data_IF_655750691663
#
_entry.id   IF_655750691663
#
_cell.length_a   1.000
_cell.length_b   1.000
_cell.length_c   1.000
_cell.angle_alpha   90.00
_cell.angle_beta   90.00
_cell.angle_gamma   90.00
#
_symmetry.space_group_name_H-M   'P 1'
#
loop_
_entity.id
_entity.type
_entity.pdbx_description
1 polymer ?
#
# COMPACT_ATOMS: atom_id res chain seq x y z
N UNK A 1 12.02 0.85 -22.41
CA UNK A 1 12.31 0.36 -20.56
C UNK A 1 13.45 2.13 -20.04
N UNK A 2 14.63 1.96 -20.79
CA UNK A 2 15.34 3.44 -20.54
C UNK A 2 14.99 4.70 -20.37
N UNK A 3 13.85 4.75 -21.31
CA UNK A 3 13.03 6.03 -21.37
C UNK A 3 11.93 6.47 -19.75
N UNK A 4 12.08 5.00 -19.61
CA UNK A 4 10.66 5.18 -18.60
C UNK A 4 11.29 5.51 -17.31
N UNK A 5 12.28 4.85 -16.64
CA UNK A 5 13.21 4.89 -15.49
C UNK A 5 13.72 6.45 -15.38
N UNK A 6 14.28 6.76 -16.71
CA UNK A 6 14.69 8.12 -17.12
C UNK A 6 13.33 9.55 -16.93
N UNK A 7 12.39 9.13 -16.95
CA UNK A 7 10.79 9.83 -16.97
C UNK A 7 10.86 9.77 -15.35
N UNK A 8 11.27 8.47 -14.89
CA UNK A 8 10.50 8.44 -13.42
C UNK A 8 11.05 9.17 -12.40
N UNK A 9 12.88 9.17 -12.70
CA UNK A 9 14.25 9.81 -11.82
C UNK A 9 13.53 11.42 -12.06
N UNK A 10 12.96 11.84 -12.94
CA UNK A 10 12.51 13.48 -12.80
C UNK A 10 11.49 13.71 -12.69
N UNK A 11 10.17 12.78 -11.84
CA UNK A 11 9.01 13.31 -11.50
C UNK A 11 9.04 12.46 -9.88
N UNK A 12 10.11 11.67 -9.34
CA UNK A 12 10.40 11.21 -8.07
C UNK A 12 9.93 12.26 -7.13
N UNK A 13 11.39 12.99 -7.16
CA UNK A 13 11.39 14.12 -6.05
C UNK A 13 10.12 15.31 -6.06
N UNK A 14 9.96 15.58 -7.10
CA UNK A 14 8.20 16.91 -7.16
C UNK A 14 7.63 15.99 -6.73
N UNK A 15 7.05 14.77 -6.98
CA UNK A 15 5.96 13.65 -6.48
C UNK A 15 5.90 13.95 -4.89
N UNK A 16 7.02 13.82 -4.37
CA UNK A 16 7.63 13.00 -3.20
C UNK A 16 7.17 14.39 -2.24
N UNK A 17 7.62 15.52 -2.79
CA UNK A 17 7.34 16.80 -2.04
C UNK A 17 5.97 16.96 -1.81
N UNK A 18 5.30 16.97 -3.27
CA UNK A 18 3.80 17.53 -3.33
C UNK A 18 3.03 16.51 -2.27
N UNK A 19 3.47 15.37 -2.32
CA UNK A 19 2.50 14.52 -1.18
C UNK A 19 2.35 15.03 0.30
N UNK A 20 3.21 15.61 1.19
CA UNK A 20 3.33 16.10 1.87
C UNK A 20 2.95 17.91 1.39
N UNK A 21 2.28 18.41 1.16
CA UNK A 21 2.05 19.85 1.00
C UNK A 21 0.88 19.78 1.84
N UNK A 22 0.32 20.95 2.49
CA UNK A 22 -0.29 21.29 3.44
C UNK A 22 -1.70 21.42 2.98
N UNK A 23 -1.89 21.78 1.69
CA UNK A 23 -2.96 21.84 0.92
C UNK A 23 -3.63 20.55 0.25
N UNK A 24 -4.83 19.82 0.95
CA UNK A 24 -4.78 18.55 0.60
C UNK A 24 -5.14 18.10 -0.92
N UNK A 25 -5.68 19.51 -1.82
CA UNK A 25 -5.84 18.98 -3.03
C UNK A 25 -4.47 19.03 -3.59
N UNK A 26 -2.93 19.22 -3.65
CA UNK A 26 -1.85 19.03 -4.00
C UNK A 26 -1.76 17.57 -3.42
N UNK A 27 -2.12 17.81 -2.48
CA UNK A 27 -1.76 15.72 -1.83
C UNK A 27 -2.15 14.95 -2.79
N UNK A 28 -4.04 15.36 -3.04
CA UNK A 28 -4.72 14.53 -4.07
C UNK A 28 -3.97 14.55 -5.11
N UNK A 29 -3.35 15.47 -6.33
CA UNK A 29 -3.29 15.67 -7.42
C UNK A 29 -1.94 14.59 -7.43
N UNK A 30 -1.21 14.41 -6.37
CA UNK A 30 0.03 14.14 -6.16
C UNK A 30 -0.51 12.69 -6.18
N UNK A 31 -0.96 12.06 -4.94
CA UNK A 31 -1.75 10.96 -5.04
C UNK A 31 -2.20 10.53 -6.10
N UNK A 32 -3.31 10.99 -7.04
CA UNK A 32 -3.83 10.51 -8.43
C UNK A 32 -2.74 10.30 -9.76
N UNK A 33 -1.73 11.08 -9.54
CA UNK A 33 -0.62 11.26 -10.71
C UNK A 33 0.13 10.22 -10.31
N UNK A 34 0.38 9.44 -8.80
CA UNK A 34 0.96 8.39 -8.59
C UNK A 34 0.52 6.85 -8.98
N UNK A 35 -1.10 7.22 -8.84
CA UNK A 35 -2.29 5.96 -8.87
C UNK A 35 -2.13 5.94 -10.70
N UNK A 36 -1.81 7.13 -11.32
CA UNK A 36 -1.78 6.96 -12.96
C UNK A 36 -0.75 6.69 -13.25
N UNK A 37 0.40 6.48 -12.78
CA UNK A 37 1.94 5.87 -12.91
C UNK A 37 1.47 4.63 -13.09
N UNK A 38 1.31 4.38 -11.91
CA UNK A 38 0.98 2.67 -11.55
C UNK A 38 0.24 1.83 -12.67
N UNK A 39 -1.15 2.31 -13.35
CA UNK A 39 -1.99 1.97 -14.17
C UNK A 39 -1.69 2.08 -15.18
N UNK A 40 -0.81 2.85 -15.81
CA UNK A 40 -0.16 2.78 -17.07
C UNK A 40 1.15 2.27 -17.35
N UNK A 41 1.94 1.83 -15.85
CA UNK A 41 3.31 1.24 -16.00
C UNK A 41 3.41 -0.25 -15.36
N UNK A 42 1.78 -0.51 -14.69
CA UNK A 42 1.60 -1.96 -14.33
C UNK A 42 2.98 -2.27 -13.15
N UNK A 43 3.26 -3.65 -14.01
CA UNK A 43 4.54 -4.13 -13.31
C UNK A 43 5.82 -3.45 -13.10
N UNK A 44 6.24 -2.66 -14.57
CA UNK A 44 7.47 -1.64 -14.41
C UNK A 44 7.77 -0.42 -13.48
N UNK A 45 6.43 -0.37 -12.63
CA UNK A 45 6.49 0.75 -11.71
C UNK A 45 6.82 -0.18 -10.45
N UNK A 46 7.50 -1.50 -10.66
CA UNK A 46 7.63 -2.20 -8.88
C UNK A 46 8.27 -1.96 -8.20
N UNK A 47 9.53 -1.46 -8.89
CA UNK A 47 10.91 -0.98 -8.19
C UNK A 47 10.72 0.17 -7.37
N UNK A 48 10.13 1.23 -7.81
CA UNK A 48 9.61 2.45 -7.58
C UNK A 48 8.67 2.63 -6.75
N UNK A 49 7.38 1.85 -6.50
CA UNK A 49 6.55 1.88 -5.90
C UNK A 49 6.35 1.37 -4.34
N UNK A 50 7.16 0.19 -4.45
CA UNK A 50 8.18 -0.34 -3.39
C UNK A 50 9.38 0.25 -2.48
N UNK A 51 10.40 0.95 -3.34
CA UNK A 51 11.15 1.88 -2.61
C UNK A 51 10.93 2.86 -2.11
N UNK A 52 9.67 3.73 -3.04
CA UNK A 52 9.72 5.05 -3.07
C UNK A 52 8.42 5.96 -2.46
N UNK A 53 7.51 4.97 -2.96
CA UNK A 53 5.98 5.51 -2.22
C UNK A 53 5.04 4.72 -1.15
N UNK A 54 5.04 3.37 -1.50
CA UNK A 54 4.39 2.53 -0.78
C UNK A 54 5.41 2.13 0.87
N UNK A 55 5.91 3.55 1.61
CA UNK A 55 6.71 3.21 2.45
C UNK A 55 6.43 3.80 3.90
N UNK A 56 7.22 3.63 4.95
CA UNK A 56 7.10 4.62 6.16
C UNK A 56 7.09 5.73 6.73
N UNK A 57 7.77 6.11 5.30
CA UNK A 57 8.17 7.66 5.26
C UNK A 57 7.28 8.47 4.41
N UNK A 58 6.35 7.87 3.22
CA UNK A 58 5.86 8.20 2.34
C UNK A 58 4.44 8.10 2.93
N UNK A 59 3.85 7.46 1.92
CA UNK A 59 2.45 7.16 1.87
C UNK A 59 1.72 6.55 2.98
N UNK A 60 2.54 5.74 3.43
CA UNK A 60 2.04 5.12 5.13
C UNK A 60 2.14 6.42 6.28
N UNK A 61 3.41 7.63 6.19
CA UNK A 61 3.17 8.59 7.02
C UNK A 61 2.28 9.41 6.39
N UNK A 62 1.76 9.54 5.69
CA UNK A 62 0.75 10.17 4.93
C UNK A 62 -0.58 10.15 5.38
N UNK A 63 -0.78 9.12 6.18
CA UNK A 63 -2.22 8.36 6.65
C UNK A 63 -1.79 8.20 8.10
N UNK A 64 -0.91 8.58 8.71
CA UNK A 64 -0.61 9.05 9.79
C UNK A 64 -0.73 10.14 10.01
N UNK A 65 -0.46 11.33 9.44
CA UNK A 65 -0.69 12.65 9.19
C UNK A 65 -1.58 13.56 10.54
N UNK A 66 -3.02 12.83 10.79
CA UNK A 66 -4.15 12.99 11.22
C UNK A 66 -4.84 13.56 10.75
N UNK A 67 -4.62 14.48 9.15
CA UNK A 67 -5.52 14.87 8.51
C UNK A 67 -6.42 13.95 7.61
N UNK A 68 -7.22 13.79 7.89
CA UNK A 68 -8.06 12.87 7.16
C UNK A 68 -8.43 12.55 5.73
N UNK A 69 -8.61 14.05 5.05
CA UNK A 69 -8.70 13.91 4.01
C UNK A 69 -7.26 13.60 2.98
N UNK A 70 -6.02 14.01 3.88
CA UNK A 70 -4.73 13.71 2.96
C UNK A 70 -4.85 12.16 3.49
N UNK A 71 -5.27 11.23 4.75
CA UNK A 71 -5.23 9.88 4.64
C UNK A 71 -6.03 9.67 3.80
N UNK A 72 -6.92 9.74 3.59
CA UNK A 72 -7.73 8.77 2.39
C UNK A 72 -7.34 9.38 1.33
N UNK A 73 -7.20 10.13 0.87
CA UNK A 73 -5.85 10.04 -0.39
C UNK A 73 -4.91 9.27 -0.62
N UNK A 74 -4.18 9.25 0.59
CA UNK A 74 -3.29 8.01 0.76
C UNK A 74 -3.15 6.15 0.73
N UNK A 75 -4.23 6.23 1.09
CA UNK A 75 -4.94 5.02 0.92
C UNK A 75 -5.54 4.70 0.01
N UNK A 76 -5.99 5.52 -0.34
CA UNK A 76 -6.56 5.21 -2.48
C UNK A 76 -5.40 5.34 -3.10
N UNK A 77 -4.07 6.09 -3.25
CA UNK A 77 -3.44 5.41 -3.88
C UNK A 77 -2.62 4.30 -3.72
N UNK A 78 -2.58 3.73 -2.87
CA UNK A 78 -2.19 2.14 -2.37
C UNK A 78 -3.12 1.41 -3.25
N UNK A 79 -4.10 1.19 -2.94
CA UNK A 79 -5.27 0.49 -2.91
C UNK A 79 -4.59 0.73 -5.09
N UNK A 80 -4.87 1.72 -5.60
CA UNK A 80 -4.44 1.83 -6.97
C UNK A 80 -2.96 1.08 -7.32
N UNK A 81 -1.76 1.15 -6.69
CA UNK A 81 -0.82 0.63 -6.84
C UNK A 81 -1.00 -0.76 -6.63
N UNK A 82 -1.69 -1.40 -5.51
CA UNK A 82 -2.40 -3.00 -5.49
C UNK A 82 -2.63 -3.23 -6.57
N UNK A 83 -3.53 -2.73 -7.19
CA UNK A 83 -4.73 -3.26 -8.64
C UNK A 83 -3.79 -3.70 -9.52
N UNK A 84 -2.61 -2.50 -9.68
CA UNK A 84 -1.84 -2.42 -10.78
C UNK A 84 -0.56 -3.26 -10.95
N UNK A 85 0.10 -3.10 -9.61
CA UNK A 85 1.39 -3.62 -9.43
C UNK A 85 1.79 -4.55 -8.51
N UNK A 86 2.21 -5.91 -9.12
CA UNK A 86 2.54 -6.98 -8.12
C UNK A 86 3.62 -6.78 -7.40
N UNK A 87 4.05 -6.01 -6.70
CA UNK A 87 5.15 -5.85 -5.91
C UNK A 87 5.54 -6.43 -4.74
N UNK A 88 6.71 -7.30 -4.75
CA UNK A 88 7.31 -8.39 -3.56
C UNK A 88 7.79 -7.28 -2.18
N UNK A 89 8.34 -5.74 -2.98
CA UNK A 89 8.50 -4.93 -1.69
C UNK A 89 7.81 -3.92 -1.05
N UNK A 90 6.27 -3.92 -2.21
CA UNK A 90 5.27 -2.93 -1.59
C UNK A 90 4.26 -4.06 -0.26
N UNK A 91 4.43 -5.44 -0.70
CA UNK A 91 3.99 -6.62 0.01
C UNK A 91 5.04 -6.46 1.71
N UNK A 92 5.73 -6.54 1.30
CA UNK A 92 6.96 -6.48 2.57
C UNK A 92 6.54 -5.46 3.59
N UNK A 93 6.38 -3.89 2.55
CA UNK A 93 6.09 -2.84 3.29
C UNK A 93 4.97 -3.02 4.34
N UNK A 94 3.72 -3.25 3.78
CA UNK A 94 2.60 -3.42 4.37
C UNK A 94 2.58 -4.77 5.28
N UNK A 95 3.39 -5.88 5.27
CA UNK A 95 3.75 -6.48 6.26
C UNK A 95 4.44 -5.82 7.70
N UNK A 96 4.98 -4.97 7.35
CA UNK A 96 6.21 -4.03 8.33
C UNK A 96 4.76 -3.22 9.18
N UNK A 97 3.78 -3.03 8.53
CA UNK A 97 3.08 -1.73 8.55
C UNK A 97 1.62 -2.07 9.65
N UNK A 98 1.52 -3.64 9.33
CA UNK A 98 0.59 -4.42 9.74
C UNK A 98 0.23 -4.45 10.83
N UNK A 99 1.57 -3.94 11.58
CA UNK A 99 1.26 -4.42 13.70
C UNK A 99 1.61 -2.74 14.23
N UNK A 100 1.29 -1.75 13.06
CA UNK A 100 1.63 -0.71 13.86
C UNK A 100 0.43 0.07 14.84
N UNK A 101 0.96 1.07 15.43
CA UNK A 101 0.22 1.44 16.28
C UNK A 101 -0.95 2.48 16.10
N UNK A 102 -0.92 2.49 15.36
CA UNK A 102 -1.85 3.46 14.25
C UNK A 102 -3.00 2.65 14.20
N UNK A 103 -4.18 2.72 14.73
CA UNK A 103 -5.13 1.80 14.38
C UNK A 103 -5.74 1.96 12.90
N UNK A 104 -5.65 2.62 12.55
CA UNK A 104 -5.96 3.53 10.33
C UNK A 104 -5.00 2.60 9.63
N UNK A 105 -3.57 2.83 10.24
CA UNK A 105 -2.90 1.90 9.83
C UNK A 105 -2.91 0.59 9.52
N UNK A 106 -3.02 0.30 10.64
CA UNK A 106 -3.43 -1.58 10.71
C UNK A 106 -4.87 -1.96 10.07
N UNK A 107 -5.72 -0.92 9.98
CA UNK A 107 -7.43 -1.25 9.06
C UNK A 107 -6.66 -1.27 7.65
N UNK A 108 -6.26 -0.35 7.53
CA UNK A 108 -5.81 -0.48 5.81
C UNK A 108 -4.71 -1.60 5.66
N UNK A 109 -3.83 -2.03 6.27
CA UNK A 109 -3.09 -3.12 6.05
C UNK A 109 -3.57 -4.56 6.05
N UNK A 110 -4.29 -4.44 6.65
CA UNK A 110 -5.87 -5.93 7.04
C UNK A 110 -6.55 -5.77 5.61
N UNK A 111 -7.07 -4.66 4.80
CA UNK A 111 -7.24 -4.40 3.49
C UNK A 111 -6.74 -4.79 2.53
N UNK A 112 -5.29 -4.16 2.33
CA UNK A 112 -4.55 -4.37 1.48
C UNK A 112 -3.77 -5.98 1.48
N UNK A 113 -3.73 -6.69 2.72
CA UNK A 113 -3.80 -8.11 2.41
C UNK A 113 -4.66 -8.43 1.56
N UNK A 114 -5.80 -8.79 2.29
CA UNK A 114 -7.02 -9.12 0.93
C UNK A 114 -6.81 -8.93 0.07
N UNK A 115 -6.95 -7.54 -0.16
CA UNK A 115 -6.71 -7.36 -1.88
C UNK A 115 -5.25 -8.46 -2.39
N UNK A 116 -4.64 -8.26 -1.73
CA UNK A 116 -3.11 -8.99 -2.20
C UNK A 116 -3.58 -10.29 -2.97
N UNK A 117 -4.21 -10.39 -1.40
CA UNK A 117 -4.78 -12.11 -1.94
C UNK A 117 -5.72 -12.22 -3.07
N UNK A 118 -6.86 -10.93 -3.78
CA UNK A 118 -7.59 -11.26 -4.65
C UNK A 118 -6.82 -10.75 -5.83
N UNK A 119 -5.69 -9.99 -6.24
CA UNK A 119 -5.12 -9.69 -7.27
C UNK A 119 -3.90 -10.18 -7.39
N UNK A 120 -3.01 -10.78 -6.80
CA UNK A 120 -1.76 -11.28 -7.05
C UNK A 120 -2.13 -12.47 -7.53
N UNK A 121 -0.91 -12.93 -8.44
CA UNK A 121 -0.98 -14.67 -8.84
C UNK A 121 -0.72 -15.25 -8.09
N UNK A 122 -1.47 -16.50 -8.10
CA UNK A 122 -1.17 -17.84 -7.20
C UNK A 122 0.78 -18.13 -6.82
N UNK A 123 1.00 -18.32 -7.75
CA UNK A 123 2.71 -18.83 -7.55
C UNK A 123 3.59 -17.75 -6.91
N UNK A 124 2.92 -16.00 -6.49
CA UNK A 124 4.09 -15.17 -6.03
C UNK A 124 2.83 -15.15 -4.58
N UNK A 125 2.02 -15.16 -4.78
CA UNK A 125 1.13 -15.91 -2.84
C UNK A 125 1.91 -16.96 -2.28
N UNK A 126 2.39 -18.05 -2.58
CA UNK A 126 3.15 -19.19 -1.91
C UNK A 126 4.26 -19.15 -1.21
N UNK A 127 4.59 -17.70 -1.83
CA UNK A 127 6.35 -17.20 -1.17
C UNK A 127 5.53 -16.63 -0.34
N UNK A 128 4.40 -16.07 -0.23
CA UNK A 128 4.24 -14.88 1.25
C UNK A 128 3.05 -16.15 2.32
N UNK A 129 3.11 -17.44 1.82
CA UNK A 129 2.33 -17.46 3.28
C UNK A 129 2.64 -17.95 4.77
N UNK A 130 3.87 -17.83 5.00
CA UNK A 130 4.30 -17.65 6.80
C UNK A 130 4.12 -16.50 7.13
N UNK A 131 4.50 -15.19 6.10
CA UNK A 131 4.55 -13.65 6.68
C UNK A 131 2.76 -13.54 7.06
N UNK A 132 1.99 -14.18 5.84
CA UNK A 132 0.37 -13.89 6.01
C UNK A 132 0.13 -14.53 7.37
N UNK A 133 0.60 -15.77 7.49
CA UNK A 133 0.08 -16.80 8.85
C UNK A 133 0.28 -16.09 10.02
N UNK A 134 1.88 -15.80 9.61
CA UNK A 134 2.25 -14.84 11.35
C UNK A 134 1.62 -13.25 11.65
N UNK A 135 0.87 -12.85 10.32
CA UNK A 135 0.03 -11.54 10.71
C UNK A 135 -1.29 -11.71 11.25
N UNK A 136 -1.82 -13.07 10.72
CA UNK A 136 -3.18 -13.40 11.07
C UNK A 136 -3.10 -13.55 12.48
N UNK A 137 -2.33 -14.37 13.37
CA UNK A 137 -1.99 -15.01 14.99
C UNK A 137 -2.06 -13.60 15.81
N UNK A 138 -2.01 -12.63 14.86
CA UNK A 138 -1.95 -10.81 15.82
C UNK A 138 -2.83 -10.18 15.59
N UNK A 139 -3.24 -9.85 14.18
CA UNK A 139 -5.01 -9.25 13.48
C UNK A 139 -5.87 -9.91 13.95
N UNK A 140 -6.05 -11.08 13.89
CA UNK A 140 -7.58 -11.69 14.47
C UNK A 140 -7.91 -11.28 15.55
N UNK A 141 -7.44 -11.56 16.50
CA UNK A 141 -6.95 -10.30 17.87
C UNK A 141 -6.87 -9.35 18.24
N UNK A 142 -6.87 -8.69 17.22
CA UNK A 142 -6.55 -7.14 17.55
C UNK A 142 -7.87 -6.71 17.93
N UNK A 143 -7.60 -5.54 19.43
CA UNK A 143 -8.19 -4.66 19.94
C UNK A 143 -9.58 -4.16 18.78
N UNK A 144 -9.24 -3.47 17.55
CA UNK A 144 -9.80 -2.72 16.92
C UNK A 144 -10.98 -3.42 16.19
N UNK A 145 -12.27 -3.50 16.58
CA UNK A 145 -13.04 -4.66 15.15
C UNK A 145 -12.72 -4.77 14.25
N UNK A 146 -12.82 -3.35 13.56
CA UNK A 146 -12.42 -3.58 12.12
C UNK A 146 -11.48 -3.95 11.73
N UNK A 147 -10.13 -4.17 11.91
CA UNK A 147 -9.36 -5.19 11.88
C UNK A 147 -9.25 -6.27 12.15
N UNK A 148 -10.12 -6.61 13.20
CA UNK A 148 -10.24 -8.65 13.62
C UNK A 148 -11.73 -8.39 11.95
N UNK A 149 -12.30 -8.08 11.56
CA UNK A 149 -13.43 -8.05 10.98
C UNK A 149 -12.38 -8.01 9.11
N UNK A 150 -11.80 -7.63 8.77
CA UNK A 150 -10.89 -7.57 7.69
C UNK A 150 -9.78 -8.82 7.72
N UNK A 151 -9.22 -8.91 8.58
CA UNK A 151 -8.32 -10.35 8.72
C UNK A 151 -8.88 -11.38 8.84
N UNK A 152 -10.06 -11.51 9.25
CA UNK A 152 -11.42 -12.53 8.70
C UNK A 152 -11.41 -13.20 7.89
N UNK A 153 -11.96 -12.42 6.92
CA UNK A 153 -11.75 -12.24 5.33
C UNK A 153 -10.57 -12.61 4.51
N UNK A 154 -9.34 -12.00 4.97
CA UNK A 154 -7.99 -12.10 4.71
C UNK A 154 -7.68 -14.06 4.95
N UNK A 155 -7.99 -14.23 6.01
CA UNK A 155 -8.25 -16.15 6.88
C UNK A 155 -9.24 -17.11 5.76
N UNK A 156 -10.19 -16.23 5.57
CA UNK A 156 -11.00 -16.71 4.70
C UNK A 156 -10.54 -17.15 3.28
N UNK A 157 -10.11 -16.07 2.82
CA UNK A 157 -9.58 -15.79 1.24
C UNK A 157 -8.29 -16.60 1.09
N UNK A 158 -7.71 -16.73 1.99
CA UNK A 158 -5.84 -17.58 2.21
C UNK A 158 -6.61 -18.90 2.14
N UNK A 159 -7.29 -19.48 2.43
CA UNK A 159 -8.10 -21.17 2.61
C UNK A 159 -8.92 -21.71 1.19
N UNK A 160 -9.37 -20.43 0.00
CA UNK A 160 -10.32 -20.63 -0.93
C UNK A 160 -9.36 -21.21 -1.97
#
# INVERSE_FOLDING_TARGET
MIQISQFLAKVVEPLSQQLFDLRSSITREACRTIALIAEVLQNDFDSHAGNLFVTDISLFKLMESGNHLMAEHAHNCVVSILYNTCSQKVFKNIIRQANDRHQYTRMNCAEYLLLILIVFPIPVLDKYVTDIYEYLKVAIPDQNPEVRKRARAVFIKYHQ
#
